data_IF_291443832596
#
_entry.id   IF_291443832596
#
_cell.length_a   1.000
_cell.length_b   1.000
_cell.length_c   1.000
_cell.angle_alpha   90.00
_cell.angle_beta   90.00
_cell.angle_gamma   90.00
#
_symmetry.space_group_name_H-M   'P 1'
#
loop_
_entity.id
_entity.type
_entity.pdbx_description
1 polymer ?
#
# COMPACT_ATOMS: atom_id res chain seq x y z
N UNK A 1 -11.82 25.39 -3.30
CA UNK A 1 -10.78 24.88 -2.20
C UNK A 1 -9.84 24.28 -2.71
N UNK A 2 -8.77 24.82 -2.63
CA UNK A 2 -7.40 23.92 -3.31
C UNK A 2 -6.97 22.83 -2.30
N UNK A 3 -6.42 21.51 -3.40
CA UNK A 3 -6.13 20.27 -2.34
C UNK A 3 -5.30 20.86 -0.82
N UNK A 4 -4.21 21.79 -1.55
CA UNK A 4 -3.11 22.44 -0.36
C UNK A 4 -3.99 22.53 0.73
N UNK A 5 -4.85 23.30 0.88
CA UNK A 5 -5.90 23.81 1.63
C UNK A 5 -6.09 23.01 2.83
N UNK A 6 -6.90 22.15 2.10
CA UNK A 6 -7.67 21.23 2.83
C UNK A 6 -6.64 20.45 3.47
N UNK A 7 -5.52 19.95 2.57
CA UNK A 7 -4.28 19.24 3.31
C UNK A 7 -3.92 20.03 4.66
N UNK A 8 -3.66 21.20 4.68
CA UNK A 8 -3.32 21.83 5.62
C UNK A 8 -4.32 21.77 6.72
N UNK A 9 -5.67 22.51 6.91
CA UNK A 9 -6.84 21.81 7.27
C UNK A 9 -6.83 21.04 8.08
N UNK A 10 -6.46 20.10 7.29
CA UNK A 10 -6.69 18.55 8.20
C UNK A 10 -5.72 17.84 8.75
N UNK A 11 -4.29 18.52 8.75
CA UNK A 11 -3.31 18.25 9.00
C UNK A 11 -2.33 16.94 8.65
N UNK A 12 -3.10 16.71 7.01
CA UNK A 12 -2.38 15.53 6.30
C UNK A 12 -1.21 15.50 6.08
N UNK A 13 -0.03 14.79 6.44
CA UNK A 13 1.41 14.56 5.78
C UNK A 13 1.17 14.28 4.22
N UNK A 14 2.45 14.60 3.40
CA UNK A 14 2.06 14.37 2.03
C UNK A 14 2.19 12.96 1.66
N UNK A 15 2.42 12.14 2.40
CA UNK A 15 2.48 10.54 1.95
C UNK A 15 0.75 10.00 2.06
N UNK A 16 0.49 10.70 3.56
CA UNK A 16 -1.33 9.93 3.68
C UNK A 16 -1.54 10.63 2.44
N UNK A 17 -1.83 11.95 2.52
CA UNK A 17 -2.67 13.04 1.16
C UNK A 17 -2.60 11.92 -0.12
N UNK A 18 -2.03 11.11 -0.55
CA UNK A 18 -1.93 9.96 -1.36
C UNK A 18 -3.58 9.30 -1.69
N UNK A 19 -4.24 8.79 -0.18
CA UNK A 19 -4.98 8.34 0.05
C UNK A 19 -5.82 8.66 0.97
N UNK A 20 -6.16 10.12 1.01
CA UNK A 20 -7.08 11.32 1.85
C UNK A 20 -8.07 11.57 1.11
N UNK A 21 -9.23 11.35 1.62
CA UNK A 21 -10.78 11.55 0.90
C UNK A 21 -11.30 12.70 2.12
N UNK A 22 -11.25 13.54 1.59
CA UNK A 22 -11.77 15.09 1.64
C UNK A 22 -13.42 15.01 1.80
N UNK A 23 -13.89 14.68 1.25
CA UNK A 23 -15.17 14.90 1.02
C UNK A 23 -15.90 13.08 0.36
N UNK A 24 -16.85 12.78 0.69
CA UNK A 24 -17.79 11.57 0.31
C UNK A 24 -18.11 11.65 -1.33
N UNK A 25 -17.70 10.07 -2.15
CA UNK A 25 -18.02 10.68 -2.99
C UNK A 25 -18.16 9.32 -3.56
N UNK A 26 -18.52 9.00 -5.14
CA UNK A 26 -18.60 7.84 -6.28
C UNK A 26 -17.45 7.48 -6.83
N UNK A 27 -16.53 6.42 -6.88
CA UNK A 27 -15.97 5.97 -8.42
C UNK A 27 -16.74 5.39 -9.17
N UNK A 28 -17.67 5.79 -9.60
CA UNK A 28 -18.36 5.11 -11.09
C UNK A 28 -18.14 5.59 -12.13
N UNK A 29 -17.07 4.78 -13.20
CA UNK A 29 -17.34 5.51 -14.23
C UNK A 29 -16.67 4.51 -15.00
N UNK A 30 -17.68 3.76 -16.09
CA UNK A 30 -17.73 2.97 -16.98
C UNK A 30 -18.07 2.88 -18.17
N UNK A 31 -17.34 2.49 -19.58
CA UNK A 31 -17.69 2.74 -20.59
C UNK A 31 -17.29 1.55 -21.30
N UNK A 32 -17.38 2.04 -22.72
CA UNK A 32 -17.78 0.44 -23.60
C UNK A 32 -16.09 0.97 -24.37
N UNK A 33 -15.55 2.10 -24.00
CA UNK A 33 -13.35 1.62 -24.30
C UNK A 33 -13.08 1.21 -23.13
N UNK A 34 -13.66 1.45 -21.57
CA UNK A 34 -13.25 0.57 -21.13
C UNK A 34 -13.34 -1.20 -20.73
N UNK A 35 -14.90 -1.20 -21.35
CA UNK A 35 -15.00 -2.65 -21.26
C UNK A 35 -13.97 -3.25 -23.04
N UNK A 36 -14.18 -2.90 -23.36
CA UNK A 36 -13.39 -2.93 -24.78
C UNK A 36 -11.35 -3.67 -24.32
N UNK A 37 -11.10 -2.61 -23.41
CA UNK A 37 -9.77 -2.84 -23.15
C UNK A 37 -9.28 -4.01 -22.48
N UNK A 38 -10.90 -3.94 -21.45
CA UNK A 38 -11.09 -5.24 -20.00
C UNK A 38 -10.80 -6.64 -21.15
N UNK A 39 -11.47 -7.02 -22.00
CA UNK A 39 -11.59 -7.82 -22.76
C UNK A 39 -10.14 -8.29 -23.18
N UNK A 40 -9.53 -7.81 -23.58
CA UNK A 40 -8.20 -7.70 -23.93
C UNK A 40 -7.47 -8.14 -22.96
N UNK A 41 -7.31 -7.67 -21.78
CA UNK A 41 -6.58 -8.14 -20.57
C UNK A 41 -7.38 -9.19 -19.68
N UNK A 42 -8.41 -9.63 -19.84
CA UNK A 42 -8.69 -10.81 -19.83
C UNK A 42 -8.19 -12.02 -19.87
N UNK A 43 -8.02 -12.12 -21.27
CA UNK A 43 -7.03 -13.35 -22.25
C UNK A 43 -5.25 -12.95 -21.15
N UNK A 44 -5.07 -12.39 -20.76
CA UNK A 44 -3.53 -12.38 -19.71
C UNK A 44 -4.28 -12.56 -18.32
N UNK A 45 -5.25 -12.61 -18.16
CA UNK A 45 -5.32 -12.57 -16.35
C UNK A 45 -4.71 -13.51 -15.65
N UNK A 46 -4.84 -14.69 -15.93
CA UNK A 46 -4.21 -16.26 -15.21
C UNK A 46 -2.73 -15.78 -15.01
N UNK A 47 -2.15 -15.67 -16.53
CA UNK A 47 -0.42 -15.01 -16.57
C UNK A 47 -0.30 -13.87 -15.51
N UNK A 48 -1.02 -13.22 -15.48
CA UNK A 48 -0.48 -11.96 -14.47
C UNK A 48 -0.90 -12.20 -13.10
N UNK A 49 -1.83 -13.50 -13.14
CA UNK A 49 -2.18 -13.50 -11.33
C UNK A 49 -0.88 -14.09 -10.95
N UNK A 50 -0.65 -15.65 -11.61
CA UNK A 50 0.63 -16.46 -11.27
C UNK A 50 1.45 -15.29 -11.26
N UNK A 51 1.98 -14.59 -11.77
CA UNK A 51 3.47 -13.63 -11.88
C UNK A 51 3.19 -12.89 -10.19
N UNK A 52 2.14 -12.27 -10.25
CA UNK A 52 1.74 -12.10 -8.98
C UNK A 52 1.82 -12.53 -7.66
N UNK A 53 1.40 -13.93 -7.55
CA UNK A 53 1.35 -15.00 -6.54
C UNK A 53 3.65 -15.25 -6.46
N UNK A 54 3.68 -15.44 -7.70
CA UNK A 54 4.89 -15.53 -7.43
C UNK A 54 5.94 -14.64 -6.54
N UNK A 55 5.63 -13.58 -7.24
CA UNK A 55 6.64 -12.43 -6.80
C UNK A 55 6.27 -11.47 -5.28
N UNK A 56 4.98 -12.43 -4.86
CA UNK A 56 4.46 -12.26 -3.32
C UNK A 56 4.79 -13.87 -2.55
N UNK A 57 5.53 -14.51 -2.96
CA UNK A 57 5.96 -15.48 -2.72
C UNK A 57 7.50 -15.17 -2.38
N UNK A 58 7.81 -14.34 -3.20
CA UNK A 58 9.59 -13.95 -3.12
C UNK A 58 9.52 -12.90 -1.84
N UNK A 59 8.68 -12.09 -1.60
CA UNK A 59 8.93 -10.90 -0.79
C UNK A 59 8.33 -11.58 0.35
N UNK A 60 7.48 -12.52 0.56
CA UNK A 60 7.03 -13.02 2.13
C UNK A 60 8.32 -14.12 2.01
N UNK A 61 9.41 -14.51 1.54
CA UNK A 61 10.39 -15.24 1.94
C UNK A 61 11.02 -14.42 2.13
N UNK A 62 11.75 -12.96 1.47
CA UNK A 62 13.05 -12.15 1.70
C UNK A 62 12.46 -11.18 3.00
N UNK A 63 11.43 -10.15 3.11
CA UNK A 63 10.77 -9.48 3.88
C UNK A 63 11.35 -10.05 5.55
N UNK A 64 12.38 -9.86 6.62
CA UNK A 64 12.41 -10.14 7.62
C UNK A 64 11.72 -9.04 8.69
N UNK A 65 11.24 -10.05 9.76
CA UNK A 65 10.63 -8.59 10.39
C UNK A 65 9.64 -7.75 10.51
N UNK A 66 8.88 -8.01 9.30
CA UNK A 66 7.77 -7.59 9.28
C UNK A 66 6.69 -7.85 10.44
N UNK A 67 6.46 -6.31 10.96
CA UNK A 67 5.41 -6.29 12.12
C UNK A 67 4.13 -7.51 12.07
N UNK A 68 3.60 -7.77 11.22
CA UNK A 68 2.41 -8.25 11.05
C UNK A 68 2.66 -9.01 9.42
N UNK A 69 3.06 -10.52 9.83
CA UNK A 69 2.81 -10.99 8.79
C UNK A 69 1.51 -12.14 8.67
N UNK A 70 0.49 -12.15 7.30
CA UNK A 70 -0.34 -13.10 7.08
C UNK A 70 0.10 -14.05 7.06
N UNK A 71 -0.91 -15.38 8.34
CA UNK A 71 -0.51 -16.62 7.64
C UNK A 71 -1.28 -16.53 6.19
N UNK A 72 -0.36 -17.00 5.82
CA UNK A 72 -0.97 -17.42 4.48
C UNK A 72 -0.99 -19.06 4.40
N UNK A 73 -0.84 -19.76 4.90
CA UNK A 73 -1.21 -21.13 5.12
C UNK A 73 -1.99 -21.88 4.52
N UNK A 74 -3.59 -20.74 4.76
CA UNK A 74 -5.22 -21.10 4.22
C UNK A 74 -5.44 -20.29 2.60
N UNK A 75 -4.07 -20.14 2.29
CA UNK A 75 -4.22 -19.63 0.83
C UNK A 75 -3.59 -19.90 -0.10
N UNK A 76 -4.14 -21.26 -1.25
CA UNK A 76 -3.45 -21.28 -2.36
C UNK A 76 -2.53 -20.76 -3.37
N UNK A 77 -3.26 -19.06 -3.44
CA UNK A 77 -3.02 -17.95 -4.33
C UNK A 77 -3.23 -16.93 -3.58
N UNK A 78 -1.82 -16.03 -3.93
CA UNK A 78 -2.02 -14.38 -3.69
C UNK A 78 -1.76 -13.60 -4.78
N UNK A 79 -2.47 -13.28 -5.34
CA UNK A 79 -2.45 -12.35 -6.42
C UNK A 79 -2.62 -10.97 -5.96
N UNK A 80 -2.29 -9.83 -4.89
CA UNK A 80 -2.20 -8.92 -4.55
C UNK A 80 -1.32 -8.13 -5.77
N UNK A 81 -2.25 -6.74 -6.15
CA UNK A 81 -0.86 -5.84 -6.83
C UNK A 81 -0.26 -4.98 -6.30
N UNK A 82 -0.21 -5.01 -4.97
CA UNK A 82 0.88 -4.96 -4.02
C UNK A 82 1.10 -5.13 -3.19
N UNK A 83 2.52 -5.58 -2.12
CA UNK A 83 2.68 -6.26 -0.86
C UNK A 83 2.66 -5.38 -0.09
N UNK A 84 1.99 -5.72 1.39
CA UNK A 84 1.64 -5.14 2.60
C UNK A 84 2.75 -4.81 2.92
N UNK A 85 3.00 -3.96 3.52
CA UNK A 85 4.55 -3.93 4.93
C UNK A 85 3.92 -3.17 5.62
N UNK A 86 3.80 -3.59 7.15
CA UNK A 86 3.21 -2.98 8.37
C UNK A 86 4.63 -2.94 9.32
N UNK A 87 4.95 -1.63 9.64
CA UNK A 87 6.41 -1.83 10.50
C UNK A 87 6.04 -0.38 11.21
N UNK A 88 6.58 -0.23 12.85
CA UNK A 88 7.20 1.00 13.78
C UNK A 88 7.75 1.87 12.77
N UNK A 89 9.16 1.46 11.93
CA UNK A 89 9.77 2.78 11.16
C UNK A 89 9.35 2.72 9.86
N UNK A 90 8.12 3.06 9.24
CA UNK A 90 7.49 3.07 8.36
C UNK A 90 7.94 4.10 7.58
N UNK A 91 8.56 5.44 8.44
CA UNK A 91 8.90 6.52 7.58
C UNK A 91 10.38 6.33 7.24
N UNK A 92 11.37 5.89 8.17
CA UNK A 92 12.44 5.33 7.56
C UNK A 92 12.58 4.30 6.30
N UNK A 93 11.85 3.20 6.24
CA UNK A 93 11.69 2.29 4.68
C UNK A 93 11.23 3.31 3.83
N UNK A 94 10.05 4.52 4.25
CA UNK A 94 9.21 5.51 2.84
C UNK A 94 10.55 6.10 2.44
N UNK A 95 11.30 6.88 3.10
CA UNK A 95 12.70 7.71 2.89
C UNK A 95 13.44 7.03 2.43
N UNK A 96 13.96 5.80 2.83
CA UNK A 96 14.66 4.72 2.09
C UNK A 96 14.21 4.63 0.09
N UNK A 97 12.97 3.77 0.86
CA UNK A 97 12.84 3.77 -0.76
C UNK A 97 12.78 4.63 -1.85
N UNK A 98 12.06 5.29 -1.41
CA UNK A 98 12.45 7.17 -2.40
C UNK A 98 13.15 7.63 -2.62
N UNK A 99 14.39 7.25 -1.79
CA UNK A 99 15.63 7.93 -2.01
C UNK A 99 16.93 6.79 -2.99
N UNK A 100 16.11 5.70 -3.63
CA UNK A 100 16.28 4.76 -4.16
C UNK A 100 15.18 4.73 -5.47
N UNK A 101 14.41 5.64 -5.48
CA UNK A 101 13.43 5.70 -6.99
C UNK A 101 12.45 4.59 -6.54
N UNK A 102 11.98 3.71 -5.51
CA UNK A 102 11.09 2.93 -5.66
C UNK A 102 10.01 3.46 -5.07
N UNK A 103 8.79 3.79 -6.20
CA UNK A 103 7.60 4.21 -5.59
C UNK A 103 6.55 3.29 -4.27
N UNK A 104 6.63 3.93 -3.64
CA UNK A 104 5.51 2.93 -2.10
C UNK A 104 4.31 3.83 -2.09
N UNK A 105 3.45 3.22 -1.47
CA UNK A 105 2.49 4.18 -0.49
C UNK A 105 1.56 4.21 0.21
N UNK A 106 0.85 4.66 1.10
CA UNK A 106 0.20 4.06 2.44
C UNK A 106 -0.54 3.33 1.61
N UNK A 107 -0.97 1.95 2.85
CA UNK A 107 -1.84 0.72 2.86
C UNK A 107 -3.00 1.39 2.70
N UNK A 108 -3.91 1.39 1.69
CA UNK A 108 -5.01 1.89 0.82
C UNK A 108 -5.86 2.17 1.94
N UNK A 109 -6.01 3.83 2.02
CA UNK A 109 -7.10 4.31 2.88
C UNK A 109 -6.90 3.93 4.59
N UNK A 110 -6.08 3.25 4.93
CA UNK A 110 -6.01 2.97 6.18
C UNK A 110 -7.04 2.47 7.17
N UNK A 111 -6.87 4.08 8.20
CA UNK A 111 -8.43 3.46 8.89
C UNK A 111 -9.43 4.30 8.15
N UNK A 112 -10.60 4.27 7.53
CA UNK A 112 -11.39 5.24 7.13
C UNK A 112 -12.66 5.86 8.01
N UNK A 113 -12.37 5.44 9.44
CA UNK A 113 -12.72 6.57 10.41
C UNK A 113 -12.33 7.48 10.84
N UNK A 114 -10.51 7.46 10.14
CA UNK A 114 -9.87 8.39 10.22
C UNK A 114 -10.07 9.50 8.99
N UNK A 115 -10.70 8.95 8.21
CA UNK A 115 -10.77 9.68 7.26
C UNK A 115 -11.82 11.39 7.07
N UNK A 116 -11.34 12.60 6.55
CA UNK A 116 -11.97 13.93 6.94
C UNK A 116 -13.56 13.60 6.23
N UNK A 117 -13.89 12.76 5.20
CA UNK A 117 -14.96 12.76 4.98
C UNK A 117 -15.92 12.04 5.94
N UNK A 118 -15.70 10.98 6.95
CA UNK A 118 -15.94 10.46 7.60
C UNK A 118 -16.54 10.73 8.97
N UNK A 119 -15.10 11.12 9.79
CA UNK A 119 -15.24 12.17 10.63
C UNK A 119 -15.99 13.53 10.70
N UNK A 120 -16.27 13.94 9.76
CA UNK A 120 -17.21 15.33 9.50
C UNK A 120 -18.46 14.81 9.56
N UNK A 121 -19.01 13.68 9.35
CA UNK A 121 -20.42 13.18 9.42
C UNK A 121 -20.68 12.27 10.60
N UNK A 122 -19.97 11.72 10.77
CA UNK A 122 -19.83 10.22 12.29
C UNK A 122 -19.13 11.04 13.53
N UNK A 123 -18.36 11.87 13.75
CA UNK A 123 -17.69 12.20 14.12
C UNK A 123 -16.44 10.92 13.89
N UNK A 124 -15.24 11.51 15.65
CA UNK A 124 -13.97 10.09 15.23
C UNK A 124 -14.77 9.07 16.23
N UNK A 125 -13.67 7.93 15.33
CA UNK A 125 -14.10 6.72 15.89
C UNK A 125 -12.92 6.00 16.17
N UNK A 126 -12.75 5.09 17.37
CA UNK A 126 -11.69 4.55 17.41
C UNK A 126 -11.66 3.01 16.95
N UNK A 127 -10.54 2.50 16.28
CA UNK A 127 -10.52 1.47 15.77
C UNK A 127 -9.24 1.02 15.54
N UNK A 128 -9.05 0.32 16.82
CA UNK A 128 -7.37 -0.15 17.29
C UNK A 128 -6.63 -0.90 16.13
N UNK A 129 -6.75 -1.88 15.59
CA UNK A 129 -6.52 -2.82 14.40
C UNK A 129 -6.19 -2.11 13.03
N UNK A 130 -7.25 -1.02 12.44
CA UNK A 130 -7.51 -0.33 11.93
C UNK A 130 -6.55 0.74 11.73
N UNK A 131 -6.29 1.53 12.83
CA UNK A 131 -4.93 2.58 13.66
C UNK A 131 -3.56 2.00 13.19
N UNK A 132 -3.48 0.80 13.96
CA UNK A 132 -2.37 0.28 13.33
C UNK A 132 -1.90 0.30 11.66
N UNK A 133 -2.73 -0.05 11.09
CA UNK A 133 -2.14 -0.26 9.24
C UNK A 133 -2.47 0.92 8.90
N UNK A 134 -3.03 1.97 9.71
CA UNK A 134 -3.02 3.16 9.34
C UNK A 134 -2.03 3.95 9.46
N UNK A 135 -1.18 4.01 10.80
CA UNK A 135 0.09 4.72 11.39
C UNK A 135 1.28 3.55 10.98
N UNK A 136 1.20 2.66 10.52
CA UNK A 136 2.04 2.31 10.61
C UNK A 136 2.48 1.51 9.09
N UNK A 137 1.27 1.33 8.05
CA UNK A 137 1.36 -0.05 6.80
C UNK A 137 1.46 1.43 5.49
N UNK A 138 2.42 0.41 5.01
CA UNK A 138 2.75 1.12 3.56
C UNK A 138 2.43 -0.42 2.74
N UNK A 139 2.89 -0.30 1.51
CA UNK A 139 2.75 -1.38 -0.05
C UNK A 139 4.14 -0.70 -1.16
N UNK A 140 4.30 -1.56 -1.17
CA UNK A 140 5.46 -2.22 -2.47
C UNK A 140 4.82 -2.23 -3.67
N UNK A 141 5.42 -1.99 -4.36
CA UNK A 141 5.01 -2.72 -6.14
C UNK A 141 4.66 -4.10 -5.87
N UNK A 142 3.90 -4.35 -6.86
CA UNK A 142 3.40 -6.13 -6.92
C UNK A 142 2.60 -6.54 -8.27
N UNK A 143 3.62 -5.63 -9.12
CA UNK A 143 2.75 -6.02 -10.90
C UNK A 143 3.88 -7.31 -11.25
N UNK A 144 3.66 -7.76 -12.63
CA UNK A 144 3.38 -9.02 -12.85
C UNK A 144 5.13 -8.81 -14.02
N UNK A 145 5.26 -7.57 -14.12
CA UNK A 145 6.68 -6.95 -14.55
C UNK A 145 7.60 -7.15 -14.17
N UNK A 146 7.42 -7.26 -12.47
CA UNK A 146 8.63 -7.14 -12.03
C UNK A 146 9.80 -8.37 -12.20
N UNK A 147 10.89 -8.12 -12.11
CA UNK A 147 11.94 -9.13 -12.48
C UNK A 147 12.44 -9.42 -11.19
N UNK A 148 12.85 -10.62 -10.48
CA UNK A 148 13.24 -11.37 -9.10
C UNK A 148 14.26 -10.36 -8.63
N UNK A 149 15.06 -9.44 -9.45
CA UNK A 149 16.38 -8.77 -8.96
C UNK A 149 15.37 -7.47 -8.65
N UNK A 150 14.73 -6.72 -8.78
CA UNK A 150 14.20 -5.41 -8.35
C UNK A 150 13.24 -6.02 -7.37
N UNK A 151 12.77 -7.23 -7.17
CA UNK A 151 12.22 -7.36 -5.35
C UNK A 151 13.17 -7.89 -4.27
N UNK A 152 13.92 -8.07 -4.88
CA UNK A 152 15.49 -8.48 -3.53
C UNK A 152 15.73 -7.27 -3.65
N UNK A 153 16.24 -6.22 -4.60
CA UNK A 153 16.60 -4.71 -4.25
C UNK A 153 15.39 -4.31 -3.33
N UNK A 154 14.37 -4.25 -3.29
CA UNK A 154 13.48 -3.24 -2.80
C UNK A 154 13.43 -4.40 -1.32
N UNK A 155 13.29 -5.79 -1.26
CA UNK A 155 13.49 -6.27 0.29
C UNK A 155 14.47 -6.41 0.91
N UNK A 156 15.79 -5.94 -0.20
CA UNK A 156 16.99 -5.69 1.00
C UNK A 156 17.03 -4.02 1.73
N UNK A 157 16.31 -2.74 0.73
CA UNK A 157 16.40 -1.93 1.39
C UNK A 157 15.22 -1.46 2.19
N UNK A 158 14.13 -2.74 2.66
CA UNK A 158 13.25 -2.64 3.47
C UNK A 158 14.26 -3.07 4.56
N UNK A 159 14.42 -4.62 4.67
CA UNK A 159 15.35 -4.87 5.74
C UNK A 159 16.58 -3.97 6.90
N UNK A 160 16.92 -3.60 5.55
CA UNK A 160 18.04 -2.48 6.15
C UNK A 160 17.46 -1.55 6.80
N UNK A 161 16.42 -0.62 6.21
CA UNK A 161 15.88 -0.07 7.27
C UNK A 161 15.17 -0.15 8.91
N UNK A 162 14.68 -1.63 8.64
CA UNK A 162 13.77 -2.14 9.61
C UNK A 162 15.14 -2.96 10.65
N UNK A 163 16.45 -2.68 9.86
CA UNK A 163 17.35 -2.83 11.14
C UNK A 163 18.09 -1.42 12.47
N UNK A 164 17.63 -0.50 10.91
CA UNK A 164 18.16 1.07 11.46
C UNK A 164 17.33 1.36 13.05
N UNK A 165 18.19 1.03 14.18
CA UNK A 165 17.69 2.05 15.12
C UNK A 165 17.72 3.07 15.43
N UNK A 166 16.16 3.89 15.81
CA UNK A 166 16.28 5.43 15.65
C UNK A 166 17.85 5.54 17.16
N UNK A 167 19.06 5.92 16.55
CA UNK A 167 19.91 6.75 17.93
C UNK A 167 18.82 8.10 17.69
N UNK A 168 18.11 8.13 19.19
CA UNK A 168 17.24 8.95 19.74
C UNK A 168 18.55 9.41 20.43
#
# INVERSE_FOLDING_TARGET
MTQKKLQSDYNVDDFRNLYTFYYPGFNLRSTDLQAFIGLRQLEKLDEICEKRNNNYKIYHSLIENNFWKIDDSAFEYVSNFAYPIIHPNKDHIVAALEANDIECRPLIAGNIGKQPFYTSRYGSQNYPFADVIHDYGLYVPNHQNLSVKQIETISHIVNKSIKTKEIL
#
